data_IF_819609921479
#
_entry.id   IF_819609921479
#
_cell.length_a   1.000
_cell.length_b   1.000
_cell.length_c   1.000
_cell.angle_alpha   90.00
_cell.angle_beta   90.00
_cell.angle_gamma   90.00
#
_symmetry.space_group_name_H-M   'P 1'
#
loop_
_entity.id
_entity.type
_entity.pdbx_description
1 polymer ?
#
# COMPACT_ATOMS: atom_id res chain seq x y z
N UNK A 1 0.84 10.98 -3.08
CA UNK A 1 0.54 10.49 -4.64
C UNK A 1 -0.03 9.48 -4.71
N UNK A 2 -1.27 9.13 -6.13
CA UNK A 2 -1.92 8.49 -6.86
C UNK A 2 -1.32 7.46 -7.58
N UNK A 3 -1.59 6.68 -7.36
CA UNK A 3 -1.70 5.01 -8.09
C UNK A 3 -2.57 4.18 -8.47
N UNK A 4 -2.75 3.46 -9.65
CA UNK A 4 -3.68 2.29 -9.74
C UNK A 4 -2.93 1.15 -10.69
N UNK A 5 -3.81 0.05 -10.53
CA UNK A 5 -3.32 -0.98 -10.95
C UNK A 5 -4.90 -2.01 -11.02
N UNK A 6 -4.75 -3.10 -12.53
CA UNK A 6 -5.81 -3.78 -12.86
C UNK A 6 -5.11 -4.87 -12.47
N UNK A 7 -5.64 -6.24 -12.19
CA UNK A 7 -5.05 -7.19 -11.36
C UNK A 7 -6.57 -8.35 -11.71
N UNK A 8 -5.63 -9.14 -11.91
CA UNK A 8 -6.39 -10.97 -11.56
C UNK A 8 -5.93 -11.37 -10.74
N UNK A 9 -6.80 -12.49 -9.67
CA UNK A 9 -6.36 -13.04 -8.48
C UNK A 9 -7.06 -13.03 -7.01
N UNK A 10 -6.49 -13.91 -6.35
CA UNK A 10 -7.29 -13.57 -4.93
C UNK A 10 -7.05 -12.06 -4.49
N UNK A 11 -8.04 -11.17 -4.20
CA UNK A 11 -8.23 -9.82 -3.30
C UNK A 11 -7.56 -10.43 -1.95
N UNK A 12 -8.02 -10.93 -1.29
CA UNK A 12 -7.58 -11.50 -0.14
C UNK A 12 -5.60 -12.03 -0.35
N UNK A 13 -5.20 -12.71 -0.87
CA UNK A 13 -4.38 -12.93 -1.41
C UNK A 13 -3.07 -12.07 -1.49
N UNK A 14 -3.48 -10.65 -2.53
CA UNK A 14 -3.46 -9.56 -2.46
C UNK A 14 -2.69 -8.72 -1.43
N UNK A 15 -4.15 -8.75 -0.63
CA UNK A 15 -3.95 -7.87 0.78
C UNK A 15 -2.59 -8.61 1.57
N UNK A 16 -3.10 -9.77 1.82
CA UNK A 16 -1.54 -10.06 2.59
C UNK A 16 -0.35 -10.47 2.13
N UNK A 17 -0.17 -10.27 1.00
CA UNK A 17 1.26 -9.99 0.25
C UNK A 17 1.31 -9.09 0.61
N UNK A 18 0.61 -7.48 0.40
CA UNK A 18 0.89 -6.29 0.59
C UNK A 18 1.48 -5.78 2.30
N UNK A 19 0.28 -6.55 2.49
CA UNK A 19 0.62 -6.57 4.76
C UNK A 19 2.52 -7.06 4.93
N UNK A 20 2.64 -8.29 4.42
CA UNK A 20 3.96 -8.81 4.42
C UNK A 20 5.13 -8.09 3.79
N UNK A 21 4.69 -7.04 2.78
CA UNK A 21 5.59 -7.06 2.19
C UNK A 21 6.36 -5.33 2.65
N UNK A 22 5.02 -4.55 2.71
CA UNK A 22 5.47 -3.07 3.45
C UNK A 22 5.45 -3.53 4.79
N UNK A 23 5.13 -4.36 6.07
CA UNK A 23 6.08 -4.21 7.59
C UNK A 23 7.25 -4.88 7.52
N UNK A 24 7.41 -6.13 6.57
CA UNK A 24 8.74 -6.50 7.12
C UNK A 24 9.69 -5.53 5.79
N UNK A 25 9.40 -5.26 4.80
CA UNK A 25 9.95 -4.30 3.91
C UNK A 25 10.44 -2.59 4.66
N UNK A 26 10.09 -2.57 6.19
CA UNK A 26 10.14 -1.71 6.47
C UNK A 26 10.38 -1.76 8.44
N UNK A 27 11.14 -0.81 8.77
CA UNK A 27 11.81 -0.97 9.82
C UNK A 27 10.74 -0.11 10.89
N UNK A 28 10.17 0.58 10.40
CA UNK A 28 9.30 1.48 11.22
C UNK A 28 7.41 2.23 10.12
N UNK A 29 7.19 0.99 9.62
CA UNK A 29 6.12 0.30 8.83
C UNK A 29 4.86 -0.47 9.49
N UNK A 30 3.85 0.26 10.30
CA UNK A 30 3.03 -0.28 10.68
C UNK A 30 1.65 -0.42 9.96
N UNK A 31 0.56 -1.71 10.34
CA UNK A 31 -0.75 -1.87 9.39
C UNK A 31 -1.50 -1.12 10.47
N UNK A 32 -1.76 0.18 10.45
CA UNK A 32 -2.98 1.32 11.21
C UNK A 32 -4.07 0.79 11.01
N UNK A 33 -4.77 0.60 9.81
CA UNK A 33 -6.54 0.39 9.88
C UNK A 33 -6.53 -0.93 8.61
N UNK A 34 -7.40 -1.77 8.87
CA UNK A 34 -7.99 -2.81 8.33
C UNK A 34 -9.22 -2.74 7.86
N UNK A 35 -10.28 -3.00 6.98
CA UNK A 35 -11.77 -3.51 6.50
C UNK A 35 -12.09 -3.92 5.73
N UNK A 36 -12.92 -4.64 5.73
CA UNK A 36 -13.10 -5.48 4.07
C UNK A 36 -14.97 -5.65 4.15
N UNK A 37 -16.18 -4.45 3.07
CA UNK A 37 -16.81 -4.60 2.57
C UNK A 37 -17.32 -5.19 1.86
N UNK A 38 -18.22 -6.02 1.42
CA UNK A 38 -18.86 -6.62 0.47
C UNK A 38 -20.60 -6.12 -0.01
N UNK A 39 -20.59 -6.20 -1.36
CA UNK A 39 -21.71 -6.19 -1.61
C UNK A 39 -22.39 -6.99 -2.81
N UNK A 40 -22.98 -7.58 -2.58
CA UNK A 40 -23.68 -8.83 -3.69
C UNK A 40 -21.83 -9.58 -3.98
N UNK A 41 -21.58 -9.90 -5.23
CA UNK A 41 -20.01 -10.27 -5.68
C UNK A 41 -19.21 -9.26 -5.55
N UNK A 42 -19.55 -8.17 -5.29
CA UNK A 42 -18.86 -7.18 -4.95
C UNK A 42 -17.81 -7.34 -3.73
N UNK A 43 -16.39 -7.01 -3.31
CA UNK A 43 -15.75 -7.11 -2.30
C UNK A 43 -14.69 -6.11 -2.41
N UNK A 44 -14.12 -4.85 -0.93
CA UNK A 44 -13.78 -3.75 -1.08
C UNK A 44 -12.68 -4.84 -0.11
N UNK A 45 -11.38 -4.42 0.03
CA UNK A 45 -10.41 -4.46 1.22
C UNK A 45 -9.72 -3.43 1.44
N UNK A 46 -10.16 -2.44 2.55
CA UNK A 46 -9.58 -1.53 2.64
C UNK A 46 -8.13 -1.80 3.74
N UNK A 47 -6.99 -0.68 3.47
CA UNK A 47 -5.26 -1.35 4.35
C UNK A 47 -4.91 0.50 4.03
N UNK A 48 -4.72 0.92 5.53
CA UNK A 48 -3.71 2.00 5.97
C UNK A 48 -2.80 1.39 6.23
N UNK A 49 -1.57 1.84 6.14
CA UNK A 49 -0.52 1.64 6.53
C UNK A 49 0.63 3.04 7.05
N UNK A 50 0.66 2.80 8.30
CA UNK A 50 1.87 4.54 8.38
C UNK A 50 3.10 4.00 9.01
N UNK A 51 4.45 5.45 8.38
CA UNK A 51 5.45 4.61 8.53
C UNK A 51 6.02 5.98 8.99
N UNK A 52 6.53 5.74 10.25
CA UNK A 52 7.45 6.65 10.76
C UNK A 52 8.95 7.04 10.67
N UNK A 53 8.87 8.38 10.01
CA UNK A 53 10.46 8.81 9.66
C UNK A 53 11.21 9.08 11.01
N UNK A 54 12.33 8.19 11.08
CA UNK A 54 13.53 7.61 12.16
C UNK A 54 14.26 9.35 12.35
N UNK A 55 14.12 10.23 11.46
CA UNK A 55 15.12 11.29 11.20
C UNK A 55 14.30 12.60 11.60
N UNK A 56 13.12 12.66 11.23
CA UNK A 56 12.05 13.91 12.10
C UNK A 56 10.70 13.40 11.82
N UNK A 57 10.04 13.93 13.12
CA UNK A 57 8.94 13.73 13.46
C UNK A 57 7.52 14.07 12.90
N UNK A 58 7.41 13.47 11.60
CA UNK A 58 6.83 12.98 10.32
C UNK A 58 6.07 11.51 9.97
N UNK A 59 5.12 11.56 9.68
CA UNK A 59 4.33 10.44 9.76
C UNK A 59 4.26 10.01 8.32
N UNK A 60 4.04 9.32 7.56
CA UNK A 60 3.65 8.84 6.14
C UNK A 60 2.53 7.85 6.23
N UNK A 61 1.29 8.00 5.69
CA UNK A 61 0.70 6.86 5.30
C UNK A 61 0.50 6.75 3.71
N UNK A 62 -0.10 5.17 3.98
CA UNK A 62 -0.16 4.60 2.51
C UNK A 62 -1.23 4.07 2.55
N UNK A 63 -2.45 4.60 1.74
CA UNK A 63 -3.70 3.81 1.59
C UNK A 63 -3.95 2.99 0.49
N UNK A 64 -4.29 1.76 0.62
CA UNK A 64 -4.24 0.31 -0.45
C UNK A 64 -5.77 0.23 -0.11
N UNK A 65 -6.39 0.60 -1.48
CA UNK A 65 -8.45 -0.39 -1.80
C UNK A 65 -8.34 -1.12 -3.05
N UNK A 66 -8.25 -2.26 -2.66
CA UNK A 66 -8.52 -3.33 -3.31
C UNK A 66 -9.91 -3.76 -3.67
N UNK A 67 -11.12 -3.35 -5.24
CA UNK A 67 -12.06 -3.12 -5.37
C UNK A 67 -11.97 -4.87 -6.21
N UNK A 68 -12.62 -5.96 -6.05
CA UNK A 68 -12.80 -6.99 -6.20
C UNK A 68 -14.41 -7.70 -7.00
N UNK A 69 -14.37 -8.38 -8.04
CA UNK A 69 -15.65 -9.06 -8.63
C UNK A 69 -15.04 -10.04 -8.75
N UNK A 70 -15.31 -11.45 -8.61
CA UNK A 70 -14.73 -12.63 -8.72
C UNK A 70 -13.26 -12.25 -8.21
N UNK A 71 -12.34 -13.06 -9.75
CA UNK A 71 -11.29 -12.85 -9.57
C UNK A 71 -10.41 -11.69 -10.57
N UNK A 72 -10.90 -10.75 -10.71
CA UNK A 72 -10.56 -9.31 -11.23
C UNK A 72 -10.74 -8.12 -10.30
N UNK A 73 -9.51 -7.44 -10.22
CA UNK A 73 -9.74 -6.37 -8.85
C UNK A 73 -8.55 -5.18 -9.81
N UNK A 74 -9.50 -4.23 -9.16
CA UNK A 74 -9.16 -2.74 -9.49
C UNK A 74 -8.16 -2.22 -8.20
N UNK A 75 -6.88 -1.96 -8.23
CA UNK A 75 -6.21 -1.59 -6.65
C UNK A 75 -5.85 -0.02 -7.11
N UNK A 76 -6.33 0.53 -5.86
CA UNK A 76 -5.31 1.78 -5.90
C UNK A 76 -4.64 2.30 -4.54
N UNK A 77 -3.69 2.80 -4.74
CA UNK A 77 -2.55 3.44 -3.46
C UNK A 77 -3.07 4.83 -3.38
N UNK A 78 -2.57 5.05 -2.66
CA UNK A 78 -2.53 6.52 -2.11
C UNK A 78 -1.67 6.99 -0.90
N UNK A 79 -0.73 7.45 -1.63
CA UNK A 79 0.29 8.04 -0.23
C UNK A 79 -0.42 9.73 0.68
N UNK A 80 -0.15 9.55 1.74
CA UNK A 80 -0.73 11.13 2.68
C UNK A 80 0.12 11.38 3.64
N UNK A 81 0.87 12.07 4.05
CA UNK A 81 2.00 12.75 5.10
C UNK A 81 2.76 14.12 4.80
N UNK A 82 2.88 14.46 6.46
CA UNK A 82 3.31 15.84 6.49
C UNK A 82 4.62 16.66 5.69
N UNK A 83 4.63 17.23 5.05
CA UNK A 83 5.42 18.51 4.18
C UNK A 83 6.11 17.13 2.95
N UNK A 84 5.72 16.06 2.34
CA UNK A 84 5.73 15.56 1.25
C UNK A 84 6.07 15.68 0.40
N UNK A 85 6.42 17.09 -0.03
CA UNK A 85 7.38 17.36 -1.32
C UNK A 85 8.96 17.41 -0.73
N UNK A 86 9.56 18.03 0.36
CA UNK A 86 10.75 18.05 0.59
C UNK A 86 11.62 17.33 1.27
N UNK A 87 11.51 16.78 2.17
CA UNK A 87 11.97 15.33 2.63
C UNK A 87 12.53 14.41 1.75
N UNK A 88 11.24 13.99 0.98
CA UNK A 88 11.02 12.65 -0.23
C UNK A 88 12.90 12.95 -0.79
N UNK A 89 13.03 14.42 -1.41
CA UNK A 89 14.04 14.41 -2.01
C UNK A 89 15.56 14.37 -1.27
N UNK A 90 15.65 14.40 0.09
CA UNK A 90 16.69 14.07 0.99
C UNK A 90 16.66 12.32 1.25
N UNK A 91 15.26 11.76 1.17
CA UNK A 91 15.97 10.13 1.64
C UNK A 91 15.67 9.33 0.62
N UNK A 92 15.32 9.92 -0.46
CA UNK A 92 15.18 9.12 -1.69
C UNK A 92 16.45 8.55 -2.53
N UNK A 93 17.75 9.16 -1.94
CA UNK A 93 19.20 9.12 -2.33
C UNK A 93 19.57 7.63 -2.32
N UNK A 94 19.04 6.90 -0.99
CA UNK A 94 19.21 5.47 -0.26
C UNK A 94 18.69 4.38 -0.18
N UNK A 95 17.43 5.06 -0.05
CA UNK A 95 16.18 3.62 -0.08
C UNK A 95 15.00 4.11 -0.59
N UNK A 96 14.36 3.15 -1.24
CA UNK A 96 13.21 3.35 -2.21
C UNK A 96 11.96 4.02 -1.22
N UNK A 97 10.98 4.89 -1.92
CA UNK A 97 10.19 5.65 -1.55
C UNK A 97 9.35 4.74 -1.12
N UNK A 98 8.11 4.93 0.17
CA UNK A 98 7.43 4.28 0.74
C UNK A 98 6.26 3.79 -0.62
N UNK A 99 6.04 4.84 -1.75
CA UNK A 99 4.88 4.37 -2.75
C UNK A 99 6.05 3.53 -3.44
N UNK A 100 6.71 3.38 -4.26
CA UNK A 100 7.93 2.80 -4.95
C UNK A 100 7.85 1.33 -4.22
N UNK A 101 7.98 1.00 -2.99
CA UNK A 101 8.16 -0.42 -2.76
C UNK A 101 6.75 -0.85 -2.72
N UNK A 102 5.54 0.11 -2.63
CA UNK A 102 4.10 -0.61 -2.44
C UNK A 102 3.92 -0.98 -4.27
N UNK A 103 4.33 -0.45 -5.37
CA UNK A 103 4.58 -0.50 -6.59
C UNK A 103 5.38 -1.88 -6.57
N UNK A 104 6.28 -1.81 -6.50
CA UNK A 104 7.16 -3.38 -6.77
C UNK A 104 5.92 -4.34 -6.01
N UNK A 105 5.88 -4.25 -5.26
CA UNK A 105 4.80 -5.19 -4.12
C UNK A 105 3.61 -5.77 -5.16
N UNK A 106 2.78 -4.63 -5.31
CA UNK A 106 2.41 -5.32 -6.20
C UNK A 106 2.53 -5.51 -7.86
N UNK A 107 3.65 -5.04 -8.66
CA UNK A 107 3.76 -5.53 -9.76
C UNK A 107 4.38 -7.04 -9.57
N UNK A 108 4.73 -7.15 -8.76
CA UNK A 108 5.88 -8.71 -8.14
C UNK A 108 4.52 -10.03 -7.71
N UNK A 109 3.11 -8.96 -7.54
CA UNK A 109 2.08 -10.10 -7.54
C UNK A 109 1.86 -10.87 -8.62
N UNK A 110 1.69 -12.36 -8.44
CA UNK A 110 1.19 -13.54 -9.25
C UNK A 110 -0.11 -14.02 -8.69
N UNK A 111 -1.03 -13.60 -9.03
CA UNK A 111 -2.71 -14.13 -8.45
C UNK A 111 -2.03 -15.14 -8.30
N UNK A 112 -2.21 -15.04 -6.53
CA UNK A 112 -2.70 -16.46 -5.61
C UNK A 112 -3.67 -17.26 -6.11
#
# INVERSE_FOLDING_TARGET
MHETRSLTGSATALAQHMDAAITRGSASATLEHQDTLSLGEARMILRTYERYSMTGSNRVTLSLSILAVGAQMEVSLTTSGGSEALFFKINTFGEAAFMDKAIEAIDGFHGG
#
